data_IF_849960312164
#
_entry.id   IF_849960312164
#
_cell.length_a   1.000
_cell.length_b   1.000
_cell.length_c   1.000
_cell.angle_alpha   90.00
_cell.angle_beta   90.00
_cell.angle_gamma   90.00
#
_symmetry.space_group_name_H-M   'P 1'
#
loop_
_entity.id
_entity.type
_entity.pdbx_description
1 polymer ?
#
# COMPACT_ATOMS: atom_id res chain seq x y z
N UNK A 1 36.23 13.11 -13.36
CA UNK A 1 35.44 11.92 -12.85
C UNK A 1 35.70 11.45 -11.57
N UNK A 2 34.96 11.99 -10.85
CA UNK A 2 34.94 12.34 -9.08
C UNK A 2 34.32 11.02 -8.86
N UNK A 3 35.12 9.82 -8.43
CA UNK A 3 33.91 8.66 -7.59
C UNK A 3 33.76 9.17 -6.30
N UNK A 4 32.47 8.97 -5.71
CA UNK A 4 31.99 9.66 -4.44
C UNK A 4 32.27 8.58 -3.91
N UNK A 5 33.55 8.26 -2.62
CA UNK A 5 33.59 7.46 -1.86
C UNK A 5 32.47 7.31 -0.76
N UNK A 6 31.29 6.54 -0.93
CA UNK A 6 30.38 6.10 0.10
C UNK A 6 30.84 5.74 1.40
N UNK A 7 30.73 7.02 2.23
CA UNK A 7 30.86 6.07 3.48
C UNK A 7 30.61 5.15 4.44
N UNK A 8 31.30 4.36 4.61
CA UNK A 8 30.91 3.15 4.73
C UNK A 8 30.07 2.74 6.24
N UNK A 9 29.64 3.99 7.24
CA UNK A 9 29.75 3.94 8.18
C UNK A 9 28.03 4.45 8.58
N UNK A 10 27.11 3.84 7.51
CA UNK A 10 25.96 3.89 7.99
C UNK A 10 25.49 2.35 8.25
N UNK A 11 25.59 2.61 9.89
CA UNK A 11 24.71 1.72 10.80
C UNK A 11 23.54 2.00 10.39
N UNK A 12 22.63 0.45 10.00
CA UNK A 12 21.74 -0.42 9.78
C UNK A 12 20.65 0.78 10.49
N UNK A 13 19.98 1.79 10.04
CA UNK A 13 18.76 2.41 10.02
C UNK A 13 18.13 2.94 8.98
N UNK A 14 17.14 2.00 9.34
CA UNK A 14 15.76 1.83 8.07
C UNK A 14 14.87 3.07 7.82
N UNK A 15 15.25 3.95 8.74
CA UNK A 15 14.38 5.09 8.71
C UNK A 15 15.82 6.56 8.24
N UNK A 16 16.58 6.30 8.35
CA UNK A 16 17.61 7.02 7.52
C UNK A 16 17.82 6.79 6.40
N UNK A 17 17.58 5.65 5.73
CA UNK A 17 17.96 5.07 4.41
C UNK A 17 16.54 5.47 3.84
N UNK A 18 15.44 5.55 4.91
CA UNK A 18 14.49 5.75 4.11
C UNK A 18 14.17 7.59 3.70
N UNK A 19 14.55 8.12 4.61
CA UNK A 19 14.54 9.39 4.55
C UNK A 19 15.42 10.08 3.69
N UNK A 20 16.70 9.42 3.40
CA UNK A 20 17.54 9.86 2.11
C UNK A 20 17.07 9.50 0.80
N UNK A 21 16.35 8.41 0.86
CA UNK A 21 16.16 8.09 -0.64
C UNK A 21 14.74 8.94 -0.96
N UNK A 22 14.00 8.93 0.03
CA UNK A 22 12.65 10.03 -0.17
C UNK A 22 13.09 11.62 -0.71
N UNK A 23 14.10 11.86 -0.22
CA UNK A 23 14.68 12.69 -0.63
C UNK A 23 15.14 13.21 -2.29
N UNK A 24 15.31 12.13 -2.94
CA UNK A 24 15.88 11.49 -4.16
C UNK A 24 14.18 11.78 -4.95
N UNK A 25 13.54 11.20 -4.27
CA UNK A 25 12.14 10.00 -5.29
C UNK A 25 10.89 11.57 -5.09
N UNK A 26 10.83 12.39 -3.70
CA UNK A 26 10.13 13.04 -3.82
C UNK A 26 9.33 13.47 -5.26
N UNK A 27 9.59 13.88 -5.71
CA UNK A 27 9.38 14.90 -7.11
C UNK A 27 8.60 13.68 -7.55
N UNK A 28 9.37 12.75 -8.08
CA UNK A 28 8.82 11.82 -8.84
C UNK A 28 7.48 10.57 -8.34
N UNK A 29 7.20 10.80 -6.77
CA UNK A 29 6.13 10.25 -6.26
C UNK A 29 5.15 11.60 -5.70
N UNK A 30 4.35 12.67 -6.70
CA UNK A 30 4.14 13.73 -6.25
C UNK A 30 2.62 13.60 -5.39
N UNK A 31 1.91 12.70 -5.57
CA UNK A 31 0.82 12.02 -4.70
C UNK A 31 0.92 11.33 -3.07
N UNK A 32 2.56 11.02 -3.05
CA UNK A 32 2.54 10.27 -1.64
C UNK A 32 3.46 11.27 -0.95
N UNK A 33 3.29 10.77 0.52
CA UNK A 33 4.10 11.39 1.47
C UNK A 33 5.17 10.00 2.42
N UNK A 34 6.15 9.85 2.57
CA UNK A 34 6.84 9.26 3.82
C UNK A 34 6.37 9.10 4.95
N UNK A 35 6.44 8.00 5.20
CA UNK A 35 5.99 7.93 6.80
C UNK A 35 6.86 7.52 7.23
N UNK A 36 6.98 7.90 8.38
CA UNK A 36 8.08 7.30 9.73
C UNK A 36 7.76 7.51 11.00
N UNK A 37 8.17 6.77 11.95
CA UNK A 37 7.97 6.73 13.28
C UNK A 37 7.77 8.40 13.59
N UNK A 38 6.83 9.01 14.64
CA UNK A 38 6.59 10.11 14.36
C UNK A 38 5.31 11.11 13.73
N UNK A 39 5.18 10.56 12.75
CA UNK A 39 4.15 11.01 11.58
C UNK A 39 2.94 10.52 12.04
N UNK A 40 1.25 11.74 11.91
CA UNK A 40 0.12 11.29 12.53
C UNK A 40 -0.39 10.24 12.15
N UNK A 41 -0.69 9.00 13.17
CA UNK A 41 -1.67 7.76 12.33
C UNK A 41 -2.51 8.37 11.72
N UNK A 42 -2.83 7.10 10.82
CA UNK A 42 -4.34 7.27 10.28
C UNK A 42 -5.64 7.07 10.70
N UNK A 43 -6.47 7.87 10.78
CA UNK A 43 -7.87 7.50 11.05
C UNK A 43 -8.71 8.19 10.10
N UNK A 44 -9.82 6.54 10.40
CA UNK A 44 -10.76 7.17 9.35
C UNK A 44 -11.83 7.79 9.76
N UNK A 45 -11.73 9.06 8.45
CA UNK A 45 -13.34 10.09 8.57
C UNK A 45 -14.61 9.60 8.52
N UNK A 46 -14.93 8.65 7.54
CA UNK A 46 -15.96 7.61 7.26
C UNK A 46 -16.64 8.43 6.41
N UNK A 47 -18.02 8.42 7.14
CA UNK A 47 -19.24 9.30 6.26
C UNK A 47 -18.69 10.80 5.89
N UNK A 48 -18.05 11.39 6.55
CA UNK A 48 -17.74 13.05 6.33
C UNK A 48 -16.12 13.39 5.70
N UNK A 49 -15.77 11.88 5.28
CA UNK A 49 -14.37 12.00 4.33
C UNK A 49 -14.62 12.79 2.88
N UNK A 50 -14.17 13.72 2.72
CA UNK A 50 -14.66 14.83 1.42
C UNK A 50 -13.95 13.32 0.16
N UNK A 51 -13.02 12.97 0.44
CA UNK A 51 -12.32 12.02 -0.92
C UNK A 51 -13.32 11.16 -1.02
N UNK A 52 -13.53 9.87 0.07
CA UNK A 52 -14.40 8.65 -0.04
C UNK A 52 -13.83 7.96 -0.84
N UNK A 53 -12.66 7.47 -0.30
CA UNK A 53 -12.00 6.10 -1.41
C UNK A 53 -12.62 4.71 -2.24
N UNK A 54 -13.77 4.82 -1.79
CA UNK A 54 -14.72 3.64 -2.16
C UNK A 54 -15.55 4.95 -3.52
N UNK A 55 -15.44 5.98 -3.54
CA UNK A 55 -16.08 6.70 -4.70
C UNK A 55 -14.72 7.38 -5.63
N UNK A 56 -13.81 6.96 -5.60
CA UNK A 56 -13.22 7.63 -6.28
C UNK A 56 -11.82 6.33 -6.84
N UNK A 57 -11.53 5.36 -5.72
CA UNK A 57 -10.40 4.62 -6.93
C UNK A 57 -11.04 3.10 -7.18
N UNK A 58 -10.50 3.05 -8.06
CA UNK A 58 -10.81 1.13 -8.69
C UNK A 58 -9.41 0.09 -7.95
N UNK A 59 -9.73 -0.94 -7.50
CA UNK A 59 -9.52 -1.49 -6.87
C UNK A 59 -9.17 -2.83 -7.69
N UNK A 60 -7.44 -3.19 -7.58
CA UNK A 60 -7.88 -4.35 -8.02
C UNK A 60 -7.27 -5.79 -6.92
N UNK A 61 -7.96 -7.39 -7.14
CA UNK A 61 -8.37 -8.32 -6.71
C UNK A 61 -7.45 -9.33 -6.43
N UNK A 62 -6.47 -9.75 -6.01
CA UNK A 62 -6.14 -11.03 -6.07
C UNK A 62 -7.14 -12.12 -6.04
N UNK A 63 -6.94 -13.54 -6.49
CA UNK A 63 -7.62 -15.05 -6.36
C UNK A 63 -7.77 -14.97 -4.10
N UNK A 64 -6.85 -14.65 -3.87
CA UNK A 64 -6.79 -14.29 -1.94
C UNK A 64 -7.84 -13.86 -1.56
N UNK A 65 -8.11 -12.35 -2.58
CA UNK A 65 -9.28 -11.30 -1.68
C UNK A 65 -10.35 -11.97 -1.95
N UNK A 66 -10.74 -12.30 -3.79
CA UNK A 66 -12.18 -12.81 -4.14
C UNK A 66 -12.43 -13.84 -3.13
N UNK A 67 -11.97 -15.22 -3.05
CA UNK A 67 -12.17 -16.09 -2.19
C UNK A 67 -12.12 -15.59 -0.59
N UNK A 68 -11.93 -14.45 -0.28
CA UNK A 68 -11.40 -14.22 1.45
C UNK A 68 -13.32 -13.42 1.03
N UNK A 69 -13.44 -12.94 -0.07
CA UNK A 69 -14.42 -11.59 0.56
C UNK A 69 -15.81 -12.86 0.04
N UNK A 70 -15.76 -14.24 -1.15
CA UNK A 70 -16.99 -14.70 -0.85
C UNK A 70 -16.78 -15.64 0.40
N UNK A 71 -15.91 -16.29 1.14
CA UNK A 71 -15.50 -16.74 2.30
C UNK A 71 -16.60 -16.12 3.47
N UNK A 72 -15.84 -15.31 3.49
CA UNK A 72 -16.49 -14.33 4.84
C UNK A 72 -17.54 -13.82 4.66
N UNK A 73 -18.35 -13.38 3.43
CA UNK A 73 -19.43 -12.31 3.35
C UNK A 73 -20.67 -13.81 2.77
N UNK A 74 -20.53 -14.72 2.10
CA UNK A 74 -21.36 -15.88 1.45
C UNK A 74 -21.58 -14.82 0.08
N UNK A 75 -21.20 -14.49 -0.02
CA UNK A 75 -21.62 -13.55 -1.91
C UNK A 75 -20.35 -14.18 -3.05
N UNK A 76 -21.35 -14.73 -3.84
CA UNK A 76 -20.51 -14.86 -4.78
C UNK A 76 -20.16 -13.97 -5.90
N UNK A 77 -18.60 -14.47 -6.27
CA UNK A 77 -17.56 -13.26 -7.47
C UNK A 77 -18.41 -12.34 -7.98
N UNK A 78 -19.40 -13.04 -8.78
CA UNK A 78 -19.97 -11.89 -9.74
C UNK A 78 -20.77 -11.03 -9.33
N UNK A 79 -21.26 -10.78 -8.05
CA UNK A 79 -22.04 -9.45 -7.03
C UNK A 79 -21.13 -8.83 -6.91
N UNK A 80 -19.12 -8.54 -7.08
CA UNK A 80 -18.45 -8.03 -6.34
C UNK A 80 -17.27 -7.75 -7.37
N UNK A 81 -17.10 -8.49 -8.53
CA UNK A 81 -16.03 -8.75 -9.88
C UNK A 81 -16.68 -7.44 -11.01
N UNK A 82 -16.13 -7.00 -11.62
CA UNK A 82 -16.13 -6.32 -12.67
C UNK A 82 -16.48 -7.70 -13.95
N UNK A 83 -17.40 -7.54 -14.28
CA UNK A 83 -17.82 -8.82 -15.13
C UNK A 83 -17.93 -8.09 -16.43
N UNK A 84 -16.91 -9.25 -17.75
CA UNK A 84 -17.76 -8.69 -18.94
C UNK A 84 -17.92 -10.01 -19.95
N UNK A 85 -18.81 -9.82 -20.36
CA UNK A 85 -20.05 -11.15 -21.31
C UNK A 85 -19.86 -12.39 -20.14
N UNK A 86 -20.38 -12.03 -19.15
CA UNK A 86 -20.97 -13.18 -18.08
C UNK A 86 -19.73 -13.49 -17.39
N UNK A 87 -18.11 -12.85 -17.79
CA UNK A 87 -17.00 -13.69 -17.23
C UNK A 87 -16.26 -12.64 -16.24
N UNK A 88 -15.76 -12.94 -14.79
CA UNK A 88 -14.50 -11.98 -14.55
C UNK A 88 -13.94 -11.36 -14.98
N UNK A 89 -13.81 -9.93 -15.34
CA UNK A 89 -12.89 -9.11 -16.49
C UNK A 89 -11.75 -9.34 -15.87
N UNK A 90 -10.53 -10.08 -16.52
CA UNK A 90 -9.38 -11.23 -16.33
C UNK A 90 -7.99 -9.92 -16.70
N UNK A 91 -7.36 -9.52 -15.73
CA UNK A 91 -6.18 -8.90 -16.34
C UNK A 91 -5.09 -9.41 -16.39
N UNK A 92 -4.05 -9.29 -17.39
CA UNK A 92 -2.40 -10.29 -17.42
C UNK A 92 -1.68 -9.97 -16.18
N UNK A 93 -2.35 -9.53 -14.60
CA UNK A 93 -1.61 -8.85 -14.05
C UNK A 93 -1.52 -9.63 -12.60
N UNK A 94 -0.18 -9.43 -11.78
CA UNK A 94 -0.40 -10.12 -10.31
C UNK A 94 -2.14 -10.24 -9.69
N UNK A 95 -2.82 -9.02 -9.61
CA UNK A 95 -4.19 -9.20 -8.79
C UNK A 95 -4.95 -8.79 -10.39
N UNK A 96 -4.92 -9.81 -10.92
CA UNK A 96 -6.14 -9.59 -12.23
C UNK A 96 -7.50 -9.34 -12.20
N UNK A 97 -7.92 -9.31 -11.33
CA UNK A 97 -9.87 -9.12 -11.06
C UNK A 97 -9.67 -7.53 -10.61
N UNK A 98 -11.10 -7.05 -11.07
CA UNK A 98 -11.36 -5.29 -10.52
C UNK A 98 -12.83 -5.32 -9.72
N UNK A 99 -12.13 -4.68 -8.58
CA UNK A 99 -13.55 -4.73 -7.48
C UNK A 99 -14.75 -3.75 -8.50
N UNK A 100 -15.96 -4.24 -8.80
CA UNK A 100 -16.75 -3.54 -9.47
C UNK A 100 -17.30 -2.55 -9.31
N UNK A 101 -17.38 -1.51 -10.01
CA UNK A 101 -18.08 0.27 -9.73
C UNK A 101 -19.50 0.39 -10.76
N UNK A 102 -20.52 0.95 -9.82
CA UNK A 102 -21.65 1.41 -10.44
C UNK A 102 -22.38 2.57 -9.77
N UNK A 103 -22.37 3.17 -10.80
CA UNK A 103 -22.50 4.69 -10.38
C UNK A 103 -21.30 5.95 -10.01
N UNK A 104 -20.65 5.21 -10.40
CA UNK A 104 -19.31 5.75 -9.84
C UNK A 104 -18.42 5.58 -8.31
N UNK A 105 -19.24 4.32 -8.05
CA UNK A 105 -18.69 3.89 -6.56
C UNK A 105 -18.38 2.80 -6.74
N UNK A 106 -17.89 2.13 -5.15
CA UNK A 106 -17.53 0.17 -5.17
C UNK A 106 -19.21 -0.34 -4.90
N UNK A 107 -19.31 -1.69 -5.37
CA UNK A 107 -20.66 -1.84 -5.35
C UNK A 107 -20.89 -2.18 -3.32
N UNK A 108 -19.90 -2.62 -2.96
CA UNK A 108 -19.61 -3.07 -1.61
C UNK A 108 -19.94 -1.72 -0.87
N UNK A 109 -20.12 -0.73 -1.54
CA UNK A 109 -20.40 0.73 -0.10
C UNK A 109 -21.46 0.69 -0.06
N UNK A 110 -21.96 0.87 1.51
CA UNK A 110 -23.39 0.80 1.42
C UNK A 110 -23.78 2.11 1.76
N UNK A 111 -25.58 2.84 1.68
CA UNK A 111 -26.44 3.61 1.74
C UNK A 111 -25.62 4.53 3.06
N UNK A 112 -24.81 4.20 4.05
CA UNK A 112 -24.60 5.04 5.19
C UNK A 112 -22.77 5.05 5.21
N UNK A 113 -22.37 4.92 4.15
CA UNK A 113 -20.87 5.29 3.36
C UNK A 113 -19.95 4.31 4.06
N UNK A 114 -20.38 3.45 5.01
CA UNK A 114 -19.60 2.38 5.12
C UNK A 114 -19.67 1.14 4.11
N UNK A 115 -17.96 0.36 4.23
CA UNK A 115 -17.64 -1.46 3.31
C UNK A 115 -18.64 -2.06 4.51
N UNK A 116 -19.65 -2.28 3.28
CA UNK A 116 -20.74 -3.63 3.64
C UNK A 116 -19.62 -4.60 3.84
N UNK A 117 -18.55 -4.77 3.63
CA UNK A 117 -17.43 -5.84 3.49
C UNK A 117 -16.40 -5.67 4.68
N UNK A 118 -16.29 -5.09 5.82
CA UNK A 118 -15.23 -4.26 6.41
C UNK A 118 -14.46 -5.71 7.04
N UNK A 119 -14.70 -6.48 7.11
CA UNK A 119 -13.96 -7.38 7.57
C UNK A 119 -12.93 -8.28 6.51
N UNK A 120 -13.93 -8.43 5.52
CA UNK A 120 -12.98 -9.66 4.64
C UNK A 120 -12.66 -8.32 3.68
N UNK A 121 -12.49 -7.20 3.70
CA UNK A 121 -11.97 -6.01 2.56
C UNK A 121 -10.60 -6.51 1.76
N UNK A 122 -10.43 -6.60 0.67
CA UNK A 122 -9.00 -6.62 -0.11
C UNK A 122 -7.97 -5.91 0.81
N UNK A 123 -6.73 -6.75 0.29
CA UNK A 123 -5.41 -5.74 0.82
C UNK A 123 -5.46 -4.63 0.58
N UNK A 124 -5.85 -3.89 -0.63
CA UNK A 124 -5.57 -3.08 -1.02
C UNK A 124 -6.30 -1.90 -0.11
N UNK A 125 -7.41 -2.40 0.02
CA UNK A 125 -8.48 -1.56 0.55
C UNK A 125 -7.91 -1.84 1.76
N UNK A 126 -7.30 -2.28 2.85
CA UNK A 126 -6.81 -2.39 4.01
C UNK A 126 -5.78 -1.82 4.66
N UNK A 127 -5.11 -1.66 3.68
CA UNK A 127 -3.57 -1.09 3.65
C UNK A 127 -3.90 0.66 2.96
N UNK A 128 -5.17 0.88 2.23
CA UNK A 128 -4.88 2.30 2.47
C UNK A 128 -5.74 2.85 3.13
N UNK A 129 -4.93 4.28 3.59
CA UNK A 129 -4.04 4.75 2.98
C UNK A 129 -2.95 4.83 2.63
N UNK A 130 -2.32 4.23 3.02
CA UNK A 130 -1.17 3.10 3.08
C UNK A 130 -0.34 2.20 1.74
N UNK A 131 1.04 3.13 1.38
CA UNK A 131 1.37 1.88 0.72
C UNK A 131 2.56 1.60 0.63
N UNK A 132 3.31 -0.11 0.84
CA UNK A 132 4.54 -0.58 0.95
C UNK A 132 5.20 0.01 -0.97
N UNK A 133 6.44 0.21 -1.10
CA UNK A 133 7.16 1.22 -2.59
C UNK A 133 8.44 0.22 -2.25
N UNK A 134 8.46 -0.70 -3.20
CA UNK A 134 10.11 -1.53 -3.47
C UNK A 134 11.11 -0.41 -4.21
N UNK A 135 12.24 0.12 -3.97
CA UNK A 135 13.13 0.33 -5.12
C UNK A 135 14.78 -0.02 -4.56
N UNK A 136 15.21 -0.36 -5.82
CA UNK A 136 16.58 -1.31 -5.86
C UNK A 136 17.11 0.36 -5.64
N UNK A 137 18.23 -0.13 -4.17
CA UNK A 137 18.74 0.68 -3.10
C UNK A 137 20.03 1.71 -3.52
N UNK A 138 20.89 0.94 -4.78
CA UNK A 138 21.45 1.87 -5.33
C UNK A 138 20.54 2.79 -6.32
N UNK A 139 20.06 2.52 -7.21
CA UNK A 139 19.64 3.26 -8.50
C UNK A 139 18.32 3.81 -8.03
N UNK A 140 17.79 3.45 -7.34
CA UNK A 140 16.27 3.62 -7.00
C UNK A 140 15.01 3.79 -8.25
N UNK A 141 15.41 2.92 -8.85
CA UNK A 141 14.19 2.65 -9.34
C UNK A 141 13.36 1.27 -8.94
N UNK A 142 11.95 1.81 -8.97
CA UNK A 142 10.66 1.04 -8.92
C UNK A 142 11.18 -0.60 -8.92
N UNK A 143 11.23 -1.36 -7.91
CA UNK A 143 10.82 -2.62 -8.64
C UNK A 143 9.12 -3.28 -8.57
N UNK A 144 8.71 -3.78 -9.51
CA UNK A 144 7.42 -4.13 -9.84
C UNK A 144 7.32 -5.84 -9.90
N UNK A 145 8.59 -6.71 -9.77
CA UNK A 145 8.73 -7.91 -10.47
C UNK A 145 9.13 -8.97 -9.61
N UNK A 146 10.31 -8.53 -9.18
CA UNK A 146 10.54 -9.27 -8.03
C UNK A 146 10.00 -9.59 -6.53
N UNK A 147 8.86 -10.29 -6.00
CA UNK A 147 8.35 -10.53 -5.09
C UNK A 147 9.15 -11.03 -3.82
N UNK A 148 10.07 -12.45 -4.45
CA UNK A 148 11.02 -12.80 -3.88
C UNK A 148 12.22 -12.55 -3.40
N UNK A 149 12.91 -11.15 -3.44
CA UNK A 149 13.54 -10.37 -3.42
C UNK A 149 12.99 -9.27 -2.69
N UNK A 150 11.75 -8.79 -2.73
CA UNK A 150 11.30 -7.50 -1.72
C UNK A 150 11.38 -8.36 -0.66
N UNK A 151 10.85 -9.53 -0.42
CA UNK A 151 10.15 -9.78 0.99
C UNK A 151 11.53 -10.19 1.65
N UNK A 152 12.48 -10.67 0.90
CA UNK A 152 13.93 -11.02 1.77
C UNK A 152 14.80 -9.81 2.03
N UNK A 153 14.33 -8.94 1.34
CA UNK A 153 14.64 -7.08 1.57
C UNK A 153 14.27 -6.77 2.79
N UNK A 154 12.78 -6.92 2.66
CA UNK A 154 11.52 -6.49 4.35
C UNK A 154 12.09 -7.15 5.19
N UNK A 155 12.72 -8.24 4.98
CA UNK A 155 13.02 -9.10 6.28
C UNK A 155 14.38 -8.29 6.65
N UNK A 156 15.15 -8.55 6.01
CA UNK A 156 16.37 -7.91 6.52
C UNK A 156 16.34 -6.33 7.07
N UNK A 157 15.45 -5.51 6.65
CA UNK A 157 15.27 -4.12 6.69
C UNK A 157 14.70 -4.33 8.26
N UNK A 158 13.69 -5.31 8.24
CA UNK A 158 12.95 -5.40 9.86
C UNK A 158 14.07 -5.58 10.55
N UNK A 159 14.91 -6.38 10.32
CA UNK A 159 16.17 -7.24 11.45
C UNK A 159 16.62 -6.15 11.60
N UNK A 160 17.12 -5.07 10.98
CA UNK A 160 18.22 -3.96 10.98
C UNK A 160 19.25 -4.36 10.21
N UNK A 161 19.75 -5.40 9.30
CA UNK A 161 20.58 -6.34 8.45
C UNK A 161 20.78 -5.11 7.21
N UNK A 162 20.79 -3.71 7.27
CA UNK A 162 20.69 -2.73 5.88
C UNK A 162 21.31 -3.32 5.11
N UNK A 163 22.65 -3.99 5.25
CA UNK A 163 23.17 -4.22 4.30
C UNK A 163 23.27 -5.43 3.30
N UNK A 164 21.75 -6.16 3.45
CA UNK A 164 21.20 -7.46 2.64
C UNK A 164 20.22 -6.78 2.14
N UNK A 165 19.83 -5.56 2.64
CA UNK A 165 18.77 -4.80 1.51
C UNK A 165 19.23 -4.52 0.47
N UNK A 166 18.31 -5.37 -0.55
CA UNK A 166 18.44 -4.63 -2.17
C UNK A 166 17.61 -4.01 -2.50
N UNK A 167 16.45 -4.37 -2.00
CA UNK A 167 15.11 -3.51 -2.43
C UNK A 167 14.41 -2.60 -0.88
N UNK A 168 14.56 -1.18 -0.96
CA UNK A 168 14.44 -0.35 0.34
C UNK A 168 12.74 -0.23 0.44
N UNK A 169 12.27 -0.98 1.53
CA UNK A 169 10.74 -0.44 1.79
C UNK A 169 10.63 0.92 1.85
N UNK A 170 9.95 1.28 1.32
CA UNK A 170 9.20 3.12 2.03
C UNK A 170 7.73 2.76 2.19
N UNK A 171 7.52 2.97 3.35
CA UNK A 171 6.00 2.96 3.82
C UNK A 171 5.69 4.25 3.14
N UNK A 172 4.46 5.26 2.13
CA UNK A 172 4.11 5.95 1.88
C UNK A 172 2.69 5.95 2.59
N UNK A 173 2.08 6.75 2.21
CA UNK A 173 0.57 7.78 2.19
C UNK A 173 0.18 8.43 1.40
N UNK A 174 -1.15 8.30 0.96
CA UNK A 174 -1.98 8.97 -0.35
C UNK A 174 -2.01 10.24 0.20
N UNK A 175 -0.95 11.32 -0.29
CA UNK A 175 -1.87 12.97 0.23
C UNK A 175 -3.22 13.30 -0.35
N UNK A 176 -3.82 12.86 -0.78
CA UNK A 176 -5.41 13.27 -0.83
C UNK A 176 -6.32 12.56 0.35
N UNK A 177 -5.49 11.46 1.06
CA UNK A 177 -6.31 11.26 2.27
C UNK A 177 -6.33 11.91 3.80
N UNK A 178 -7.25 13.07 4.07
CA UNK A 178 -6.91 13.34 5.06
C UNK A 178 -7.16 12.91 6.31
N UNK A 179 -7.26 11.81 6.30
CA UNK A 179 -7.33 11.23 7.25
C UNK A 179 -6.48 10.82 8.70
N UNK A 180 -5.37 11.70 8.04
CA UNK A 180 -3.60 11.62 9.11
C UNK A 180 -3.48 13.01 10.35
N UNK A 181 -4.79 12.49 10.73
CA UNK A 181 -5.14 13.34 12.00
C UNK A 181 -4.39 12.74 14.12
N UNK A 182 -4.90 11.35 13.76
CA UNK A 182 -4.29 10.45 15.14
C UNK A 182 -2.79 10.74 15.69
N UNK A 183 -3.13 10.33 16.62
CA UNK A 183 -1.61 10.53 17.87
C UNK A 183 -0.32 9.82 16.66
N UNK A 184 0.67 10.43 17.03
CA UNK A 184 2.17 10.34 16.34
C UNK A 184 2.17 8.48 16.79
N UNK A 185 2.28 8.12 15.58
CA UNK A 185 2.71 6.25 14.77
C UNK A 185 4.15 6.21 15.77
N UNK A 186 3.59 5.09 16.46
CA UNK A 186 4.63 4.81 17.55
C UNK A 186 5.33 3.73 16.25
N UNK A 187 6.73 3.41 16.92
CA UNK A 187 7.66 2.37 15.95
C UNK A 187 6.95 0.95 15.57
N UNK A 188 6.43 0.60 17.01
CA UNK A 188 5.91 -0.78 16.53
C UNK A 188 4.67 -1.05 15.46
N UNK A 189 3.96 0.33 15.26
CA UNK A 189 2.57 0.11 14.43
C UNK A 189 3.68 0.73 13.10
N UNK A 190 4.17 1.17 12.98
CA UNK A 190 5.20 1.54 12.06
C UNK A 190 5.49 0.12 10.71
N UNK A 191 6.36 -0.41 11.97
CA UNK A 191 6.59 -1.65 11.72
C UNK A 191 5.50 -2.86 11.13
N UNK A 192 4.41 -3.06 11.81
CA UNK A 192 3.42 -3.29 11.82
C UNK A 192 3.07 -3.21 9.73
N UNK A 193 2.56 -1.89 10.06
CA UNK A 193 2.15 -1.25 8.63
C UNK A 193 3.30 -1.79 7.26
N UNK A 194 4.77 -1.38 7.96
CA UNK A 194 5.37 -1.70 6.83
C UNK A 194 5.37 -3.63 6.22
N UNK A 195 5.23 -4.44 7.62
CA UNK A 195 4.84 -5.79 7.70
C UNK A 195 3.45 -6.68 6.92
N UNK A 196 3.06 -5.60 6.66
CA UNK A 196 1.09 -6.03 6.11
C UNK A 196 1.58 -5.86 4.26
#
# INVERSE_FOLDING_TARGET
MGTREYDDGVTGDIHAASAEAWRTLAERLPNYDLITPGTPAFVCLTGECPVHCCKRFSVSLGERDRDRLSAVHGIAPDAFLEMVDGEPLAMPLAQPFLLARREGQCVLLRDDLLCGVHEGRPDACRLYPHFVLFFERETFRPNHADTAGMRTSLAAALAGEMAAVEYLPLLVRHRECPGFSGAPMAEGEWRGLLAE
#
